data_IF_306802851994
#
_entry.id   IF_306802851994
#
_cell.length_a   1.000
_cell.length_b   1.000
_cell.length_c   1.000
_cell.angle_alpha   90.00
_cell.angle_beta   90.00
_cell.angle_gamma   90.00
#
_symmetry.space_group_name_H-M   'P 1'
#
loop_
_entity.id
_entity.type
_entity.pdbx_description
1 polymer ?
#
# COMPACT_ATOMS: atom_id res chain seq x y z
N UNK A 1 -49.63 1.21 -7.87
CA UNK A 1 -48.80 0.11 -8.15
C UNK A 1 -49.50 -1.63 -8.07
N UNK A 2 -49.32 -2.06 -9.75
CA UNK A 2 -49.95 -3.24 -9.90
C UNK A 2 -49.15 -4.52 -9.51
N UNK A 3 -49.98 -5.41 -8.56
CA UNK A 3 -49.12 -7.01 -8.62
C UNK A 3 -47.72 -7.10 -9.54
N UNK A 4 -48.07 -6.66 -11.19
CA UNK A 4 -47.15 -6.83 -11.71
C UNK A 4 -46.12 -5.79 -11.69
N UNK A 5 -46.14 -4.96 -11.39
CA UNK A 5 -45.33 -3.63 -11.20
C UNK A 5 -44.30 -3.92 -10.05
N UNK A 6 -45.37 -4.74 -9.07
CA UNK A 6 -44.32 -5.11 -7.99
C UNK A 6 -43.31 -6.25 -8.18
N UNK A 7 -43.80 -7.72 -8.97
CA UNK A 7 -42.69 -9.05 -9.45
C UNK A 7 -42.05 -8.32 -10.33
N UNK A 8 -41.95 -6.99 -10.93
CA UNK A 8 -41.01 -6.54 -11.92
C UNK A 8 -40.24 -6.04 -10.92
N UNK A 9 -40.10 -4.79 -10.09
CA UNK A 9 -39.55 -4.72 -9.00
C UNK A 9 -38.40 -5.43 -8.41
N UNK A 10 -39.44 -6.84 -7.93
CA UNK A 10 -38.59 -8.10 -7.31
C UNK A 10 -37.77 -8.39 -8.04
N UNK A 11 -37.90 -8.54 -9.24
CA UNK A 11 -37.08 -8.87 -9.91
C UNK A 11 -35.99 -8.28 -10.06
N UNK A 12 -35.59 -6.75 -10.57
CA UNK A 12 -34.89 -6.12 -10.51
C UNK A 12 -33.77 -5.21 -8.93
N UNK A 13 -34.70 -5.68 -7.34
CA UNK A 13 -33.67 -5.83 -6.71
C UNK A 13 -32.80 -7.04 -6.71
N UNK A 14 -33.66 -8.25 -7.09
CA UNK A 14 -33.01 -9.94 -6.88
C UNK A 14 -31.56 -9.43 -7.67
N UNK A 15 -31.64 -9.07 -9.02
CA UNK A 15 -30.25 -8.80 -9.88
C UNK A 15 -29.41 -7.93 -9.32
N UNK A 16 -29.90 -6.56 -8.58
CA UNK A 16 -29.02 -6.11 -8.09
C UNK A 16 -28.23 -6.41 -6.73
N UNK A 17 -28.98 -7.02 -6.08
CA UNK A 17 -28.41 -7.87 -4.67
C UNK A 17 -27.32 -8.96 -5.34
N UNK A 18 -27.52 -9.29 -6.59
CA UNK A 18 -26.54 -10.49 -7.08
C UNK A 18 -25.25 -9.81 -7.62
N UNK A 19 -25.46 -8.97 -8.42
CA UNK A 19 -24.50 -8.18 -8.46
C UNK A 19 -23.22 -7.39 -7.78
N UNK A 20 -24.51 -6.78 -6.27
CA UNK A 20 -23.88 -6.47 -5.03
C UNK A 20 -22.61 -7.88 -5.01
N UNK A 21 -23.69 -8.66 -4.48
CA UNK A 21 -22.74 -10.00 -4.27
C UNK A 21 -21.44 -10.67 -4.69
N UNK A 22 -21.54 -10.58 -6.13
CA UNK A 22 -20.64 -10.48 -6.92
C UNK A 22 -19.42 -10.04 -6.66
N UNK A 23 -19.91 -8.40 -6.56
CA UNK A 23 -18.88 -7.32 -6.61
C UNK A 23 -18.36 -7.44 -4.90
N UNK A 24 -18.97 -7.83 -3.93
CA UNK A 24 -17.98 -8.24 -2.76
C UNK A 24 -17.30 -9.37 -3.00
N UNK A 25 -17.86 -10.44 -3.32
CA UNK A 25 -16.61 -11.86 -3.56
C UNK A 25 -15.60 -11.40 -4.75
N UNK A 26 -15.57 -10.32 -5.74
CA UNK A 26 -14.04 -10.20 -5.95
C UNK A 26 -13.37 -9.15 -5.17
N UNK A 27 -13.94 -8.23 -4.55
CA UNK A 27 -13.47 -7.44 -3.47
C UNK A 27 -12.55 -8.63 -2.55
N UNK A 28 -13.31 -9.26 -2.05
CA UNK A 28 -12.82 -10.82 -0.86
C UNK A 28 -11.63 -11.79 -1.63
N UNK A 29 -11.66 -11.82 -3.11
CA UNK A 29 -11.05 -12.80 -3.73
C UNK A 29 -9.61 -11.66 -4.11
N UNK A 30 -9.85 -10.22 -3.93
CA UNK A 30 -8.34 -9.72 -3.81
C UNK A 30 -7.64 -9.52 -2.38
N UNK A 31 -7.39 -11.51 -2.32
CA UNK A 31 -6.49 -11.50 -1.41
C UNK A 31 -5.16 -10.41 -1.21
N UNK A 32 -5.44 -9.62 -0.05
CA UNK A 32 -4.34 -9.07 0.48
C UNK A 32 -2.93 -9.57 0.56
N UNK A 33 -2.63 -9.73 -0.48
CA UNK A 33 -1.04 -10.28 -0.46
C UNK A 33 -0.24 -9.91 0.59
N UNK A 34 -0.03 -10.60 1.51
CA UNK A 34 1.03 -9.88 2.33
C UNK A 34 2.57 -9.90 1.46
N UNK A 35 2.59 -10.19 0.72
CA UNK A 35 3.85 -10.11 -0.69
C UNK A 35 4.22 -9.13 -1.68
N UNK A 36 5.24 -8.82 -1.90
CA UNK A 36 5.84 -8.00 -3.04
C UNK A 36 5.93 -9.33 -4.42
N UNK A 37 5.46 -8.81 -5.39
CA UNK A 37 5.34 -9.78 -6.36
C UNK A 37 7.45 -9.95 -6.81
N UNK A 38 7.29 -10.89 -7.28
CA UNK A 38 9.16 -10.90 -7.10
C UNK A 38 10.26 -10.60 -7.99
N UNK A 39 9.60 -9.79 -8.87
CA UNK A 39 10.04 -8.58 -9.50
C UNK A 39 9.87 -7.41 -9.70
N UNK A 40 9.07 -6.74 -8.70
CA UNK A 40 8.60 -5.67 -8.12
C UNK A 40 9.43 -5.11 -8.11
N UNK A 41 10.04 -3.26 -8.42
CA UNK A 41 10.88 -2.93 -8.66
C UNK A 41 9.49 -1.25 -7.99
N UNK A 42 10.14 -0.42 -7.36
CA UNK A 42 9.77 0.79 -7.02
C UNK A 42 10.43 1.94 -7.93
N UNK A 43 9.59 2.65 -9.07
CA UNK A 43 10.07 3.37 -9.50
C UNK A 43 9.17 4.92 -9.75
N UNK A 44 8.07 4.88 -8.79
CA UNK A 44 7.54 6.36 -8.76
C UNK A 44 7.94 6.64 -7.38
N UNK A 45 7.81 7.94 -7.08
CA UNK A 45 8.20 8.35 -5.76
C UNK A 45 6.81 8.01 -4.73
N UNK A 46 6.72 7.75 -3.81
CA UNK A 46 5.73 7.52 -2.61
C UNK A 46 5.32 8.70 -1.71
N UNK A 47 4.53 9.14 -1.29
CA UNK A 47 4.49 10.32 -0.49
C UNK A 47 3.36 10.51 0.30
N UNK A 48 2.92 10.99 1.58
CA UNK A 48 2.04 11.08 2.77
C UNK A 48 0.57 11.53 1.83
N UNK A 49 -0.53 10.59 2.14
CA UNK A 49 -2.18 10.94 1.54
C UNK A 49 -2.14 9.98 0.66
N UNK A 50 -1.27 9.38 -0.34
CA UNK A 50 -1.01 8.67 -1.30
C UNK A 50 -1.80 7.25 -0.70
N UNK A 51 -3.03 6.47 -1.70
CA UNK A 51 -3.40 5.16 -1.91
C UNK A 51 -3.34 4.40 -2.73
N UNK A 52 -2.53 3.57 -2.99
CA UNK A 52 -2.32 2.61 -3.98
C UNK A 52 -1.62 1.29 -3.77
N UNK A 53 -1.21 0.72 -4.79
CA UNK A 53 -0.28 -1.19 -4.26
C UNK A 53 1.25 -0.73 -4.20
N UNK A 54 1.57 0.11 -4.63
CA UNK A 54 2.89 0.72 -4.10
C UNK A 54 3.46 0.75 -2.66
N UNK A 55 1.99 2.02 -2.95
CA UNK A 55 2.53 2.27 -0.87
C UNK A 55 2.03 0.95 0.23
N UNK A 56 1.43 -0.56 -0.64
CA UNK A 56 1.15 -1.22 -0.08
C UNK A 56 2.42 -2.10 0.04
N UNK A 57 2.82 -2.53 -0.84
CA UNK A 57 4.32 -3.03 -1.38
C UNK A 57 5.42 -2.35 -0.14
N UNK A 58 5.44 -0.98 -0.44
CA UNK A 58 6.35 -0.07 0.11
C UNK A 58 5.91 -0.91 2.39
N UNK A 59 4.91 -0.61 2.58
CA UNK A 59 4.43 -1.15 3.82
C UNK A 59 4.91 -2.44 4.26
N UNK A 60 4.52 -3.69 3.40
CA UNK A 60 4.95 -4.88 3.22
C UNK A 60 6.63 -5.06 4.00
N UNK A 61 7.11 -4.23 2.30
CA UNK A 61 8.68 -4.17 2.79
C UNK A 61 9.37 -3.28 4.00
N UNK A 62 9.02 -2.59 4.40
CA UNK A 62 8.98 -1.56 5.78
C UNK A 62 8.79 -2.86 7.23
N UNK A 63 7.45 -3.67 7.28
CA UNK A 63 7.42 -4.63 8.25
C UNK A 63 8.58 -5.63 8.06
N UNK A 64 8.74 -5.85 7.07
CA UNK A 64 9.57 -7.08 6.88
C UNK A 64 11.60 -6.30 7.04
N UNK A 65 11.38 -5.12 7.63
CA UNK A 65 12.83 -4.45 8.35
C UNK A 65 12.92 -4.34 9.75
N UNK A 66 11.69 -4.73 10.13
CA UNK A 66 11.15 -5.21 11.80
C UNK A 66 10.87 -4.28 12.52
N UNK A 67 10.63 -4.15 14.15
CA UNK A 67 10.32 -3.71 14.40
C UNK A 67 10.37 -1.98 15.08
N UNK A 68 11.53 -2.23 14.79
CA UNK A 68 12.58 -0.78 14.96
C UNK A 68 12.10 -0.10 13.95
N UNK A 69 11.61 -0.45 12.94
CA UNK A 69 11.76 0.62 11.73
C UNK A 69 10.10 0.68 11.56
N UNK A 70 9.15 -0.38 11.84
CA UNK A 70 7.67 0.16 11.53
C UNK A 70 6.76 -1.27 12.66
N UNK A 71 6.87 -0.66 13.82
CA UNK A 71 6.44 -0.98 15.07
C UNK A 71 4.55 -1.81 14.83
N UNK A 72 4.37 -0.66 14.11
CA UNK A 72 2.97 -0.92 13.97
C UNK A 72 2.58 -1.91 12.94
N UNK A 73 3.52 -2.35 11.36
CA UNK A 73 3.43 -3.42 10.78
C UNK A 73 1.75 -3.50 10.08
N UNK A 74 1.17 -2.21 9.73
CA UNK A 74 -0.07 -1.99 9.31
C UNK A 74 0.06 -1.91 7.39
N UNK A 75 -0.51 -2.85 6.84
CA UNK A 75 -0.23 -2.63 5.72
C UNK A 75 -2.23 -2.69 4.93
N UNK A 76 -2.11 -1.15 4.73
CA UNK A 76 -3.52 -0.53 4.31
C UNK A 76 -3.37 0.11 2.88
N UNK A 77 -2.41 -0.01 2.31
CA UNK A 77 -2.46 0.45 1.21
C UNK A 77 -2.58 2.10 1.13
N UNK A 78 -2.49 2.71 2.44
CA UNK A 78 -2.52 4.21 2.58
C UNK A 78 -1.88 4.72 3.37
N UNK A 79 -0.85 5.58 2.32
CA UNK A 79 0.69 6.04 3.35
C UNK A 79 -0.12 7.48 4.26
N UNK A 80 -0.21 7.09 5.34
CA UNK A 80 -0.54 7.32 6.47
C UNK A 80 0.73 8.20 7.44
N UNK A 81 0.71 8.56 8.76
CA UNK A 81 1.50 9.04 9.89
C UNK A 81 2.34 7.76 10.31
N UNK A 82 1.68 6.98 10.14
CA UNK A 82 2.81 5.60 10.74
C UNK A 82 3.68 4.90 9.88
N UNK A 83 3.04 5.20 8.25
CA UNK A 83 4.16 5.10 7.32
C UNK A 83 4.99 6.09 6.96
N UNK A 84 4.53 6.98 6.96
CA UNK A 84 5.68 8.22 7.13
C UNK A 84 6.66 8.00 8.16
N UNK A 85 6.61 7.90 9.62
CA UNK A 85 7.37 7.46 10.46
C UNK A 85 8.19 6.61 10.00
N UNK A 86 7.85 5.16 9.58
CA UNK A 86 8.36 4.21 9.17
C UNK A 86 9.58 4.80 8.19
N UNK A 87 9.00 5.03 6.86
CA UNK A 87 10.12 5.74 6.06
C UNK A 87 11.02 6.68 6.84
N UNK A 88 10.73 7.43 7.36
CA UNK A 88 11.79 8.17 8.32
C UNK A 88 12.77 7.52 8.86
N UNK A 89 11.77 6.31 9.76
CA UNK A 89 13.61 5.39 10.39
C UNK A 89 14.47 4.72 9.52
N UNK A 90 13.34 4.11 8.69
CA UNK A 90 14.24 3.35 7.51
C UNK A 90 15.38 4.37 6.78
N UNK A 91 15.04 5.68 6.57
CA UNK A 91 16.31 6.58 5.82
C UNK A 91 17.19 6.63 6.96
N UNK A 92 16.84 6.78 8.05
CA UNK A 92 17.77 7.28 9.20
C UNK A 92 18.85 5.78 9.45
N UNK A 93 17.98 4.75 9.01
CA UNK A 93 18.90 3.75 9.26
C UNK A 93 19.94 3.33 8.36
N UNK A 94 20.05 3.89 7.11
CA UNK A 94 20.33 3.59 5.98
C UNK A 94 20.80 5.13 5.47
N UNK A 95 21.24 6.23 6.43
CA UNK A 95 21.64 7.87 6.35
C UNK A 95 22.95 7.96 5.31
N UNK A 96 23.65 7.02 5.57
CA UNK A 96 25.00 7.37 4.21
C UNK A 96 24.27 7.00 2.83
N UNK A 97 23.59 6.14 2.38
CA UNK A 97 22.89 5.91 1.30
C UNK A 97 22.18 6.42 0.92
N UNK A 98 20.95 7.04 1.25
CA UNK A 98 19.83 7.90 1.51
C UNK A 98 20.06 9.22 1.95
N UNK A 99 20.39 9.98 2.60
CA UNK A 99 20.45 11.06 3.41
C UNK A 99 21.83 12.28 2.79
N UNK A 100 22.49 11.11 3.13
CA UNK A 100 23.71 12.08 3.05
C UNK A 100 24.49 12.62 1.25
N UNK A 101 23.82 12.10 0.45
CA UNK A 101 23.68 12.68 -0.96
C UNK A 101 22.76 13.39 -1.35
N UNK A 102 22.03 14.02 -0.43
CA UNK A 102 21.40 15.25 -0.56
C UNK A 102 21.52 16.35 0.47
N UNK A 103 22.65 15.93 1.31
CA UNK A 103 23.13 16.73 2.55
C UNK A 103 21.77 16.73 3.75
N UNK A 104 21.18 15.92 3.86
CA UNK A 104 19.84 15.92 5.03
C UNK A 104 20.85 14.98 6.07
N UNK A 105 20.00 15.36 7.03
CA UNK A 105 20.64 15.14 8.53
C UNK A 105 19.46 13.94 9.16
N UNK A 106 18.66 14.76 8.41
CA UNK A 106 17.02 13.48 8.99
C UNK A 106 16.44 13.28 8.22
N UNK A 107 15.50 11.98 8.68
CA UNK A 107 14.55 11.44 7.37
C UNK A 107 13.27 12.37 7.10
N UNK A 108 13.47 12.20 5.86
CA UNK A 108 11.81 13.42 5.51
C UNK A 108 10.55 12.53 5.47
N UNK A 109 10.34 11.48 5.47
CA UNK A 109 9.51 10.71 5.17
C UNK A 109 8.63 10.49 3.62
N UNK A 110 9.45 10.98 2.85
CA UNK A 110 9.67 11.12 1.35
C UNK A 110 9.86 9.78 0.43
N UNK A 111 9.66 8.62 -0.01
CA UNK A 111 10.40 8.02 -0.86
C UNK A 111 10.93 8.07 -2.02
N UNK A 112 11.95 9.06 -1.99
CA UNK A 112 12.38 9.39 -3.53
C UNK A 112 13.86 8.55 -4.14
N UNK A 113 14.23 9.09 -4.85
CA UNK A 113 15.50 8.24 -5.97
C UNK A 113 16.33 7.59 -4.85
N UNK A 114 16.82 8.08 -3.63
CA UNK A 114 18.46 7.26 -2.93
C UNK A 114 17.22 6.18 -2.19
N UNK A 115 16.14 6.45 -1.77
CA UNK A 115 15.25 5.90 -0.89
C UNK A 115 14.58 4.42 -1.62
N UNK A 116 14.35 4.98 -2.60
CA UNK A 116 13.97 3.66 -3.83
C UNK A 116 15.12 2.73 -4.05
N UNK A 117 15.92 3.26 -4.65
CA UNK A 117 17.20 2.59 -4.66
C UNK A 117 17.30 1.89 -3.17
N UNK A 118 17.81 2.43 -2.65
CA UNK A 118 18.11 1.39 -1.52
C UNK A 118 16.72 0.19 -1.42
N UNK A 119 15.79 0.37 -1.29
CA UNK A 119 14.82 -0.34 -1.38
C UNK A 119 14.96 -1.91 -2.27
N UNK A 120 15.09 -0.87 -3.67
CA UNK A 120 15.23 -2.03 -4.51
C UNK A 120 16.51 -2.93 -4.48
N UNK A 121 17.46 -2.51 -4.00
CA UNK A 121 19.01 -2.88 -3.92
C UNK A 121 18.48 -4.18 -2.66
N UNK A 122 17.59 -3.97 -1.72
CA UNK A 122 17.70 -4.88 -0.54
C UNK A 122 15.92 -6.24 -0.65
N UNK A 123 15.56 -5.60 -1.77
CA UNK A 123 14.74 -6.58 -2.72
C UNK A 123 15.35 -7.42 -3.62
N UNK A 124 16.73 -7.03 -4.03
CA UNK A 124 17.65 -7.78 -4.95
C UNK A 124 17.16 -8.07 -6.94
N UNK A 125 16.53 -6.88 -6.66
CA UNK A 125 15.51 -6.37 -8.02
C UNK A 125 16.46 -5.10 -8.63
#
# INVERSE_FOLDING_TARGET
>A
MTIEELKVKIAEISAFIAQLKAQIAQLLEKEVTEEIPANYRFTINLEYGQTNDDVRYLQIFLKAQGQEIYPEGIVSGWFGPLTKKAVIHFQEKYAQDILVPWELTAGTGFVGQTTRDKINEILGN
#
